data_IF_825858873150
#
_entry.id   IF_825858873150
#
_cell.length_a   1.000
_cell.length_b   1.000
_cell.length_c   1.000
_cell.angle_alpha   90.00
_cell.angle_beta   90.00
_cell.angle_gamma   90.00
#
_symmetry.space_group_name_H-M   'P 1'
#
loop_
_entity.id
_entity.type
_entity.pdbx_description
1 polymer ?
#
# COMPACT_ATOMS: atom_id res chain seq x y z
N UNK A 1 6.80 -20.98 14.04
CA UNK A 1 6.00 -20.39 14.94
C UNK A 1 6.69 -18.80 16.19
N UNK A 2 7.36 -17.77 15.51
CA UNK A 2 7.46 -16.60 16.54
C UNK A 2 7.47 -15.37 15.65
N UNK A 3 5.98 -14.62 16.38
CA UNK A 3 5.63 -13.55 16.25
C UNK A 3 6.95 -12.37 16.96
N UNK A 4 7.23 -11.63 15.95
CA UNK A 4 8.24 -10.44 16.49
C UNK A 4 7.27 -9.42 16.01
N UNK A 5 7.06 -8.96 17.19
CA UNK A 5 6.22 -6.93 17.38
C UNK A 5 6.59 -6.16 16.31
N UNK A 6 5.88 -5.50 15.50
CA UNK A 6 6.65 -4.63 14.33
C UNK A 6 6.74 -3.27 16.22
N UNK A 7 7.72 -3.11 16.04
CA UNK A 7 8.37 -2.13 16.88
C UNK A 7 8.34 -0.69 16.45
N UNK A 8 7.13 -0.15 16.99
CA UNK A 8 6.32 1.64 16.49
C UNK A 8 7.32 2.16 17.59
N UNK A 9 7.75 3.07 16.44
CA UNK A 9 8.72 4.69 17.06
C UNK A 9 9.61 4.30 16.62
N UNK A 10 10.24 5.32 14.97
CA UNK A 10 10.83 6.33 15.17
C UNK A 10 10.51 7.39 14.07
N UNK A 11 10.90 8.34 14.20
CA UNK A 11 10.16 9.91 13.75
C UNK A 11 8.71 10.74 14.36
N UNK A 12 9.43 11.18 16.00
CA UNK A 12 9.28 11.86 16.66
C UNK A 12 9.85 13.17 15.99
N UNK A 13 8.58 14.07 15.06
CA UNK A 13 8.86 14.69 14.23
C UNK A 13 7.47 15.50 13.76
N UNK A 14 6.31 15.26 14.48
CA UNK A 14 5.45 16.02 13.52
C UNK A 14 3.75 15.69 14.66
N UNK A 15 4.08 16.62 15.54
CA UNK A 15 3.35 16.49 16.74
C UNK A 15 1.72 17.22 16.31
N UNK A 16 1.67 18.23 15.23
CA UNK A 16 1.61 18.96 15.03
C UNK A 16 0.10 18.40 13.54
N UNK A 17 -0.96 17.17 13.61
CA UNK A 17 -1.94 17.05 12.96
C UNK A 17 -2.20 15.32 13.75
N UNK A 18 -2.51 15.53 14.73
CA UNK A 18 -2.92 14.37 15.29
C UNK A 18 -4.72 14.70 14.46
N UNK A 19 -4.99 13.67 13.65
CA UNK A 19 -6.79 13.48 13.08
C UNK A 19 -7.62 13.72 14.15
N UNK A 20 -8.62 14.24 13.60
CA UNK A 20 -10.09 14.27 14.59
C UNK A 20 -10.13 13.41 15.06
N UNK A 21 -10.91 12.81 16.49
CA UNK A 21 -11.27 11.58 16.83
C UNK A 21 -12.48 11.19 16.04
N UNK A 22 -13.28 11.73 15.64
CA UNK A 22 -14.54 11.86 14.64
C UNK A 22 -13.86 11.24 13.47
N UNK A 23 -12.63 11.85 12.76
CA UNK A 23 -12.24 11.46 11.26
C UNK A 23 -11.61 10.23 11.21
N UNK A 24 -11.19 9.52 12.42
CA UNK A 24 -10.53 8.35 12.88
C UNK A 24 -11.81 7.27 12.86
N UNK A 25 -12.98 8.01 13.69
CA UNK A 25 -14.05 7.19 13.85
C UNK A 25 -14.54 6.83 12.53
N UNK A 26 -14.79 7.86 11.29
CA UNK A 26 -15.29 7.78 10.21
C UNK A 26 -14.73 6.45 9.60
N UNK A 27 -12.83 6.77 9.36
CA UNK A 27 -12.61 5.91 8.43
C UNK A 27 -12.61 4.45 9.20
N UNK A 28 -12.71 3.81 10.08
CA UNK A 28 -12.57 2.70 11.17
C UNK A 28 -14.03 1.91 10.36
N UNK A 29 -15.25 2.78 10.38
CA UNK A 29 -16.66 2.71 10.23
C UNK A 29 -16.82 2.12 8.69
N UNK A 30 -16.06 3.14 7.67
CA UNK A 30 -15.69 2.84 6.51
C UNK A 30 -15.24 1.65 5.94
N UNK A 31 -14.05 1.52 6.75
CA UNK A 31 -13.36 -0.12 6.48
C UNK A 31 -14.24 -1.25 6.94
N UNK A 32 -14.89 -0.86 7.84
CA UNK A 32 -15.33 -2.22 8.37
C UNK A 32 -16.85 -2.28 7.28
N UNK A 33 -17.57 -1.38 6.34
CA UNK A 33 -18.35 -1.41 5.57
C UNK A 33 -17.72 -1.81 4.54
N UNK A 34 -16.78 -1.53 3.67
CA UNK A 34 -15.87 -2.11 2.89
C UNK A 34 -15.71 -3.79 2.75
N UNK A 35 -14.88 -3.93 3.94
CA UNK A 35 -14.68 -5.34 4.18
C UNK A 35 -16.16 -6.60 4.05
N UNK A 36 -17.41 -6.02 4.70
CA UNK A 36 -18.42 -6.30 4.77
C UNK A 36 -19.16 -6.70 3.24
N UNK A 37 -19.00 -5.38 2.71
CA UNK A 37 -19.10 -5.43 1.42
C UNK A 37 -18.91 -6.23 0.32
N UNK A 38 -17.47 -6.60 0.55
CA UNK A 38 -16.51 -7.34 -0.04
C UNK A 38 -16.56 -8.61 -0.06
N UNK A 39 -16.95 -9.46 1.56
CA UNK A 39 -16.86 -11.02 1.92
C UNK A 39 -18.76 -10.89 1.13
N UNK A 40 -19.59 -10.05 1.17
CA UNK A 40 -21.29 -10.46 0.62
C UNK A 40 -21.27 -10.56 -0.87
N UNK A 41 -19.99 -10.07 -1.31
CA UNK A 41 -19.91 -10.20 -3.00
C UNK A 41 -19.24 -11.49 -3.13
N UNK A 42 -18.84 -12.43 -2.19
CA UNK A 42 -17.72 -13.54 -2.31
C UNK A 42 -16.44 -13.40 -2.48
N UNK A 43 -15.80 -12.21 -2.02
CA UNK A 43 -14.75 -12.07 -1.92
C UNK A 43 -13.76 -12.67 -0.56
N UNK A 44 -13.19 -13.20 -0.96
CA UNK A 44 -12.42 -14.27 0.15
C UNK A 44 -11.87 -13.42 0.92
N UNK A 45 -10.79 -12.56 0.85
CA UNK A 45 -9.96 -11.82 1.47
C UNK A 45 -10.49 -10.08 1.14
N UNK A 46 -10.26 -9.13 1.75
CA UNK A 46 -10.40 -7.91 1.68
C UNK A 46 -9.37 -6.95 2.32
N UNK A 47 -7.64 -6.33 1.83
CA UNK A 47 -6.97 -5.90 2.31
C UNK A 47 -7.19 -4.18 1.89
N UNK A 48 -6.76 -3.09 2.62
CA UNK A 48 -6.45 -1.81 2.40
C UNK A 48 -4.81 -1.79 3.27
N UNK A 49 -4.34 -0.81 1.77
CA UNK A 49 -2.75 -0.45 2.32
C UNK A 49 -2.44 0.62 1.55
N UNK A 50 -1.59 1.37 2.08
CA UNK A 50 -0.96 2.88 1.70
C UNK A 50 -0.75 2.86 0.21
N UNK A 51 -0.25 3.78 -0.05
CA UNK A 51 0.74 3.99 -1.21
C UNK A 51 2.34 4.10 -1.48
N UNK A 52 2.94 4.19 -0.08
CA UNK A 52 4.31 3.80 -0.08
C UNK A 52 5.06 3.14 -0.26
N UNK A 53 4.70 2.56 -1.96
CA UNK A 53 5.70 1.42 -2.33
C UNK A 53 7.12 1.95 -2.75
N UNK A 54 8.07 2.40 -1.79
CA UNK A 54 9.17 2.86 -1.78
C UNK A 54 10.39 1.79 -1.90
N UNK A 55 9.82 0.91 -0.86
CA UNK A 55 10.79 -0.10 -0.53
C UNK A 55 10.80 -1.69 -1.99
N UNK A 56 9.49 -1.62 -2.87
CA UNK A 56 8.70 -2.70 -3.47
C UNK A 56 10.04 -2.10 -4.67
N UNK A 57 9.43 -0.52 -5.26
CA UNK A 57 10.08 0.31 -6.24
C UNK A 57 11.89 -0.16 -6.28
N UNK A 58 12.55 0.03 -5.18
CA UNK A 58 13.81 -0.54 -4.78
C UNK A 58 13.83 -2.30 -5.00
N UNK A 59 13.43 -3.05 -4.65
CA UNK A 59 13.40 -4.69 -4.56
C UNK A 59 13.03 -4.44 -6.32
N UNK A 60 11.89 -4.08 -7.14
CA UNK A 60 11.69 -4.51 -8.26
C UNK A 60 13.23 -3.78 -9.22
N UNK A 61 13.71 -2.67 -8.99
CA UNK A 61 14.90 -2.03 -9.81
C UNK A 61 16.33 -3.14 -9.48
N UNK A 62 16.02 -3.34 -8.43
CA UNK A 62 17.51 -4.61 -8.13
C UNK A 62 17.10 -5.73 -8.77
N UNK A 63 15.77 -6.36 -9.07
CA UNK A 63 15.40 -7.45 -9.72
C UNK A 63 15.44 -7.61 -10.97
N UNK A 64 15.08 -6.10 -11.85
CA UNK A 64 15.12 -5.79 -12.96
C UNK A 64 16.43 -5.91 -13.34
N UNK A 65 17.70 -5.27 -12.32
CA UNK A 65 18.86 -4.84 -13.09
C UNK A 65 19.96 -6.13 -13.06
N UNK A 66 18.95 -7.43 -12.45
CA UNK A 66 19.63 -8.59 -11.65
C UNK A 66 19.57 -9.50 -13.13
N UNK A 67 18.69 -8.96 -14.18
CA UNK A 67 18.57 -10.01 -15.33
C UNK A 67 16.96 -10.90 -14.86
N UNK A 68 16.74 -10.99 -13.68
CA UNK A 68 15.29 -12.00 -12.81
C UNK A 68 14.15 -11.99 -13.83
N UNK A 69 14.13 -11.10 -15.10
CA UNK A 69 12.81 -11.05 -15.63
C UNK A 69 12.81 -11.57 -17.21
N UNK A 70 14.09 -12.79 -17.17
CA UNK A 70 14.26 -13.47 -18.41
C UNK A 70 13.97 -12.66 -19.63
N UNK A 71 12.81 -13.17 -20.22
CA UNK A 71 12.44 -12.42 -21.83
C UNK A 71 11.01 -11.89 -21.55
N UNK A 72 10.82 -11.40 -20.35
CA UNK A 72 9.60 -10.28 -19.93
C UNK A 72 9.86 -8.87 -19.92
N UNK A 73 10.13 -8.77 -21.56
CA UNK A 73 10.60 -6.58 -21.79
C UNK A 73 9.17 -6.09 -21.28
N UNK A 74 8.52 -6.44 -20.47
CA UNK A 74 7.24 -5.37 -20.47
C UNK A 74 7.54 -5.03 -19.24
N UNK A 75 8.24 -6.21 -18.05
CA UNK A 75 8.50 -5.91 -16.95
C UNK A 75 8.84 -4.30 -16.87
N UNK A 76 9.82 -4.47 -17.68
CA UNK A 76 11.08 -3.22 -17.69
C UNK A 76 10.24 -2.05 -18.50
N UNK A 77 9.28 -2.35 -19.20
CA UNK A 77 8.87 -1.08 -19.83
C UNK A 77 8.13 0.09 -19.28
N UNK A 78 7.17 -0.67 -17.84
CA UNK A 78 6.24 0.52 -17.36
C UNK A 78 6.84 0.78 -16.31
N UNK A 79 8.10 0.37 -16.06
CA UNK A 79 8.81 0.50 -14.33
C UNK A 79 7.86 1.05 -13.97
N UNK A 80 8.43 2.24 -12.93
CA UNK A 80 7.78 3.46 -11.87
C UNK A 80 6.76 3.67 -11.64
N UNK A 81 5.50 3.46 -13.27
CA UNK A 81 4.21 3.29 -13.08
C UNK A 81 3.39 2.31 -12.26
N UNK A 82 4.24 0.98 -11.61
CA UNK A 82 3.89 0.25 -10.69
C UNK A 82 4.08 0.38 -9.73
N UNK A 83 4.77 1.22 -8.69
CA UNK A 83 4.85 1.80 -7.27
C UNK A 83 4.90 3.04 -7.22
N UNK A 84 3.95 3.49 -8.16
CA UNK A 84 3.35 5.05 -8.23
C UNK A 84 1.61 5.11 -8.61
N UNK A 85 0.85 4.59 -7.84
CA UNK A 85 -0.55 4.65 -8.03
C UNK A 85 -1.26 6.02 -8.45
N UNK A 86 -0.53 7.22 -7.87
CA UNK A 86 -0.86 8.48 -8.32
C UNK A 86 -0.58 8.63 -9.92
N UNK A 87 -0.19 7.91 -10.46
CA UNK A 87 0.68 8.00 -11.99
C UNK A 87 -0.31 6.93 -12.93
N UNK A 88 -1.45 6.68 -12.30
CA UNK A 88 -2.32 5.81 -12.80
C UNK A 88 -3.75 6.52 -12.58
N UNK A 89 -3.77 6.99 -11.42
CA UNK A 89 -5.03 7.70 -11.04
C UNK A 89 -4.41 8.84 -10.10
N UNK A 90 -5.03 10.09 -10.57
CA UNK A 90 -4.98 11.29 -10.14
C UNK A 90 -5.59 11.29 -8.60
N UNK A 91 -5.00 11.47 -7.43
CA UNK A 91 -5.57 11.57 -6.20
C UNK A 91 -5.64 10.36 -5.35
N UNK A 92 -5.41 9.11 -5.62
CA UNK A 92 -4.91 7.67 -5.39
C UNK A 92 -4.48 8.55 -3.50
N UNK A 93 -4.98 7.84 -2.77
CA UNK A 93 -4.66 7.96 -1.40
C UNK A 93 -4.58 6.53 -0.26
N UNK A 94 -4.65 5.76 -1.20
CA UNK A 94 -4.61 4.32 -0.40
C UNK A 94 -5.41 3.11 -1.86
N UNK A 95 -4.99 1.80 -1.87
CA UNK A 95 -5.08 0.79 -2.48
C UNK A 95 -5.93 -0.26 -1.92
#
# INVERSE_FOLDING_TARGET
MRVTQFSCYHLASNILNLPDSKVMRQIAQLTQKIKNHGIALGFQAIGISDTQLTEAENQLMHWLASGKHGTMFYMEKHGKKRTHPSALVPGTCRI
#
